data_IF_903511288528
#
_entry.id   IF_903511288528
#
_cell.length_a   1.000
_cell.length_b   1.000
_cell.length_c   1.000
_cell.angle_alpha   90.00
_cell.angle_beta   90.00
_cell.angle_gamma   90.00
#
_symmetry.space_group_name_H-M   'P 1'
#
loop_
_entity.id
_entity.type
_entity.pdbx_description
1 polymer ?
#
# COMPACT_ATOMS: atom_id res chain seq x y z
N UNK A 1 -29.78 59.36 32.22
CA UNK A 1 -28.71 59.65 31.13
C UNK A 1 -28.04 58.74 31.53
N UNK A 2 -27.66 57.73 31.60
CA UNK A 2 -26.51 56.51 31.81
C UNK A 2 -26.45 55.75 30.10
N UNK A 3 -24.79 56.35 30.25
CA UNK A 3 -23.93 55.81 29.17
C UNK A 3 -23.52 54.33 29.13
N UNK A 4 -24.11 53.21 28.71
CA UNK A 4 -23.77 51.55 28.31
C UNK A 4 -22.29 52.02 27.95
N UNK A 5 -21.44 51.73 28.53
CA UNK A 5 -19.75 51.05 28.19
C UNK A 5 -20.19 49.73 27.21
N UNK A 6 -20.56 49.61 26.13
CA UNK A 6 -20.23 48.04 25.57
C UNK A 6 -18.88 48.23 24.96
N UNK A 7 -18.46 46.97 25.92
CA UNK A 7 -17.06 46.84 25.61
C UNK A 7 -17.03 45.77 24.58
N UNK A 8 -16.38 46.25 23.27
CA UNK A 8 -16.18 45.10 22.06
C UNK A 8 -15.27 44.39 22.14
N UNK A 9 -15.24 43.40 22.49
CA UNK A 9 -14.18 42.46 22.60
C UNK A 9 -14.14 41.71 21.31
N UNK A 10 -13.62 42.45 19.95
CA UNK A 10 -12.90 42.18 19.04
C UNK A 10 -12.22 40.97 19.26
N UNK A 11 -12.31 39.61 18.96
CA UNK A 11 -11.79 38.66 18.34
C UNK A 11 -10.85 38.89 16.89
N UNK A 12 -9.52 38.71 17.05
CA UNK A 12 -8.79 38.92 15.97
C UNK A 12 -9.11 37.65 15.35
N UNK A 13 -9.63 37.53 14.38
CA UNK A 13 -10.29 36.81 13.46
C UNK A 13 -8.52 36.74 12.90
N UNK A 14 -8.58 34.92 12.72
CA UNK A 14 -7.14 34.96 12.34
C UNK A 14 -7.53 35.02 10.69
N UNK A 15 -7.19 36.49 10.14
CA UNK A 15 -7.41 36.08 8.60
C UNK A 15 -5.58 36.47 8.25
N UNK A 16 -5.66 35.28 8.19
CA UNK A 16 -3.90 35.20 7.25
C UNK A 16 -3.87 33.89 6.88
N UNK A 17 -4.08 33.86 5.69
CA UNK A 17 -4.20 33.09 4.37
C UNK A 17 -5.39 31.89 4.14
N UNK A 18 -6.61 32.23 3.99
CA UNK A 18 -7.56 31.67 3.35
C UNK A 18 -6.81 32.38 1.95
N UNK A 19 -5.45 32.39 1.09
CA UNK A 19 -5.65 32.18 0.09
C UNK A 19 -6.74 30.84 -0.76
N UNK A 20 -7.44 31.57 -1.40
CA UNK A 20 -8.39 31.05 -2.01
C UNK A 20 -7.34 29.70 -3.29
N UNK A 21 -8.08 28.72 -2.82
CA UNK A 21 -7.43 27.92 -3.72
C UNK A 21 -9.10 27.41 -4.73
N UNK A 22 -9.44 28.30 -5.12
CA UNK A 22 -10.78 28.53 -6.07
C UNK A 22 -10.49 27.98 -7.30
N UNK A 23 -10.67 26.55 -7.80
CA UNK A 23 -10.69 25.93 -8.95
C UNK A 23 -9.86 25.42 -9.96
N UNK A 24 -8.58 25.11 -8.92
CA UNK A 24 -7.81 23.94 -9.08
C UNK A 24 -7.59 22.05 -8.57
N UNK A 25 -8.43 21.70 -9.86
CA UNK A 25 -8.16 20.21 -9.60
C UNK A 25 -6.87 19.69 -8.94
N UNK A 26 -6.84 19.36 -8.14
CA UNK A 26 -5.56 18.63 -7.29
C UNK A 26 -4.76 18.13 -7.83
N UNK A 27 -3.80 16.85 -7.79
CA UNK A 27 -3.71 15.89 -8.71
C UNK A 27 -3.31 14.73 -7.26
N UNK A 28 -4.63 13.77 -7.28
CA UNK A 28 -4.37 12.56 -6.33
C UNK A 28 -3.22 11.59 -6.47
N UNK A 29 -2.75 11.18 -4.86
CA UNK A 29 -2.17 10.19 -4.85
C UNK A 29 -1.95 9.11 -3.73
N UNK A 30 -2.55 7.67 -3.54
CA UNK A 30 -2.67 7.02 -2.93
C UNK A 30 -1.52 6.45 -2.39
N UNK A 31 -1.27 5.75 -1.07
CA UNK A 31 -0.82 4.51 -0.20
C UNK A 31 -1.73 3.59 0.41
N UNK A 32 -1.94 2.67 -0.01
CA UNK A 32 -3.24 1.39 0.97
C UNK A 32 -4.30 1.07 -0.33
N UNK A 33 -5.64 1.30 0.18
CA UNK A 33 -6.68 0.73 -0.53
C UNK A 33 -7.59 1.58 0.34
N UNK A 34 -9.08 2.02 0.12
CA UNK A 34 -9.80 2.67 0.53
C UNK A 34 -10.61 1.23 1.17
N UNK A 35 -11.00 0.72 2.27
CA UNK A 35 -11.88 -0.64 2.76
C UNK A 35 -13.07 -0.07 2.89
N UNK A 36 -13.83 -0.72 2.01
CA UNK A 36 -15.25 -0.24 2.24
C UNK A 36 -15.98 -1.18 2.30
N UNK A 37 -16.96 -1.45 2.51
CA UNK A 37 -17.38 -0.47 3.79
C UNK A 37 -16.60 -0.29 4.82
N UNK A 38 -16.62 0.99 5.90
CA UNK A 38 -15.88 0.98 7.06
C UNK A 38 -14.24 1.81 7.63
N UNK A 39 -13.82 2.26 6.49
CA UNK A 39 -12.36 3.38 6.41
C UNK A 39 -13.39 4.82 6.84
N UNK A 40 -12.91 5.03 7.95
CA UNK A 40 -13.10 6.36 8.48
C UNK A 40 -12.05 7.40 8.30
N UNK A 41 -11.67 8.79 8.03
CA UNK A 41 -11.14 9.46 8.15
C UNK A 41 -10.89 10.15 9.40
N UNK A 42 -9.28 9.34 9.97
CA UNK A 42 -8.85 9.54 10.86
C UNK A 42 -7.80 10.99 10.57
N UNK A 43 -7.49 11.34 10.19
CA UNK A 43 -6.80 12.47 9.92
C UNK A 43 -7.03 13.59 8.92
N UNK A 44 -6.70 14.62 8.58
CA UNK A 44 -6.58 15.77 7.43
C UNK A 44 -6.05 16.32 7.70
N UNK A 45 -5.06 17.41 6.74
CA UNK A 45 -4.48 18.58 7.04
C UNK A 45 -3.93 19.14 5.67
N UNK A 46 -3.83 20.12 5.67
CA UNK A 46 -3.72 21.29 4.67
C UNK A 46 -1.98 21.57 4.98
N UNK A 47 -1.47 21.85 3.91
CA UNK A 47 0.08 22.09 4.31
C UNK A 47 0.78 23.09 2.99
N UNK A 48 0.96 24.17 3.26
CA UNK A 48 2.06 25.23 2.02
C UNK A 48 2.99 24.33 1.96
N UNK A 49 3.15 24.48 0.64
CA UNK A 49 4.87 24.15 0.82
C UNK A 49 5.93 24.43 0.76
N UNK A 50 5.82 25.76 0.89
CA UNK A 50 6.36 27.08 0.65
C UNK A 50 6.68 27.90 2.07
N UNK A 51 5.70 27.53 3.06
CA UNK A 51 5.76 28.14 4.01
C UNK A 51 6.70 27.37 5.35
N UNK A 52 7.25 28.31 6.13
CA UNK A 52 8.26 27.38 7.19
C UNK A 52 8.19 26.79 8.38
N UNK A 53 9.02 26.21 9.47
CA UNK A 53 8.78 25.29 10.38
C UNK A 53 7.31 25.05 10.70
N UNK A 54 7.71 23.51 10.56
CA UNK A 54 6.11 23.05 11.83
C UNK A 54 6.90 22.19 12.76
N UNK A 55 5.75 22.67 14.00
CA UNK A 55 5.95 21.85 14.94
C UNK A 55 5.33 20.81 15.39
N UNK A 56 3.75 21.27 15.03
CA UNK A 56 2.63 20.62 15.15
C UNK A 56 1.69 20.87 14.53
N UNK A 57 0.97 19.84 14.38
CA UNK A 57 -0.12 19.85 13.41
C UNK A 57 -1.64 18.80 14.01
N UNK A 58 -2.52 19.68 14.22
CA UNK A 58 -3.74 18.84 14.59
C UNK A 58 -3.29 17.87 15.78
N UNK A 59 -2.24 18.18 16.80
CA UNK A 59 -1.56 17.84 17.99
C UNK A 59 -0.37 16.14 17.32
N UNK A 60 -0.15 16.41 16.35
CA UNK A 60 0.85 15.62 15.81
C UNK A 60 2.25 16.28 15.46
N UNK A 61 3.32 15.81 15.65
CA UNK A 61 4.63 16.53 15.53
C UNK A 61 5.17 16.33 14.10
N UNK A 62 5.20 17.10 13.83
CA UNK A 62 5.64 17.71 11.89
C UNK A 62 6.87 18.17 11.93
N UNK A 63 7.77 17.85 11.13
CA UNK A 63 8.94 18.80 10.50
C UNK A 63 8.65 18.95 8.91
N UNK A 64 9.54 19.95 9.13
CA UNK A 64 9.39 20.83 7.89
C UNK A 64 10.37 21.65 7.60
N UNK A 65 11.20 21.08 6.50
CA UNK A 65 12.49 21.75 5.46
C UNK A 65 12.17 22.59 4.26
N UNK A 66 13.38 22.32 3.65
CA UNK A 66 13.10 22.38 2.48
C UNK A 66 12.88 21.86 1.20
N UNK A 67 12.86 20.75 1.35
CA UNK A 67 13.16 19.40 0.31
C UNK A 67 11.68 18.31 0.97
N UNK A 68 11.54 18.13 2.16
CA UNK A 68 10.79 17.23 2.81
C UNK A 68 9.38 18.17 3.96
N UNK A 69 8.29 17.28 3.90
CA UNK A 69 7.45 17.84 5.08
C UNK A 69 6.84 16.63 5.78
N UNK A 70 7.12 16.28 7.30
CA UNK A 70 6.81 15.04 8.20
C UNK A 70 5.79 15.12 8.48
N UNK A 71 5.04 14.31 8.97
CA UNK A 71 4.01 14.22 10.05
C UNK A 71 4.37 12.58 10.74
N UNK A 72 4.43 13.40 12.18
CA UNK A 72 4.56 11.68 12.75
C UNK A 72 2.74 11.42 13.47
N UNK A 73 1.98 10.38 12.25
CA UNK A 73 0.80 10.00 12.70
C UNK A 73 0.96 8.97 13.50
N UNK A 74 -0.03 9.23 14.59
CA UNK A 74 -0.56 8.20 15.43
C UNK A 74 -1.93 8.26 15.86
N UNK A 75 -2.68 7.08 15.17
CA UNK A 75 -3.85 7.10 15.83
C UNK A 75 -3.91 6.17 16.93
N UNK A 76 -5.01 5.77 17.85
CA UNK A 76 -5.92 5.37 18.64
C UNK A 76 -5.75 4.09 18.31
N UNK A 77 -5.01 2.59 19.38
CA UNK A 77 -4.63 1.31 19.18
C UNK A 77 -5.94 0.88 18.50
N UNK A 78 -7.00 1.42 18.55
CA UNK A 78 -8.58 0.84 18.14
C UNK A 78 -8.33 1.14 16.52
N UNK A 79 -7.81 1.56 16.00
CA UNK A 79 -7.74 2.02 14.51
C UNK A 79 -6.44 1.68 13.65
N UNK A 80 -6.48 1.47 12.39
CA UNK A 80 -5.47 1.05 11.73
C UNK A 80 -5.58 1.05 10.40
N UNK A 81 -4.34 2.02 10.01
CA UNK A 81 -4.61 2.97 8.48
C UNK A 81 -4.54 2.12 7.53
N UNK A 82 -5.52 2.29 6.94
CA UNK A 82 -5.73 1.64 5.18
C UNK A 82 -5.70 2.07 4.36
N UNK A 83 -5.98 3.61 4.18
CA UNK A 83 -5.38 4.22 3.13
C UNK A 83 -4.55 5.48 3.41
N UNK A 84 -3.88 6.16 3.00
CA UNK A 84 -3.49 7.47 2.68
C UNK A 84 -3.33 7.79 1.53
N UNK A 85 -3.92 8.97 1.45
CA UNK A 85 -4.17 9.98 0.45
C UNK A 85 -3.51 11.59 -0.02
N UNK A 86 -2.46 11.67 -0.83
CA UNK A 86 -2.17 12.67 -0.74
C UNK A 86 -3.02 13.78 -1.64
N UNK A 87 -2.97 14.86 -1.62
CA UNK A 87 -3.90 15.58 -2.92
C UNK A 87 -2.24 17.09 -3.10
N UNK A 88 -1.87 16.95 -4.13
CA UNK A 88 -1.17 18.33 -4.52
C UNK A 88 -1.72 19.14 -5.51
N UNK A 89 -1.32 20.51 -5.18
CA UNK A 89 -2.06 21.38 -5.84
C UNK A 89 -0.75 22.57 -6.68
N UNK A 90 -0.95 22.48 -7.69
CA UNK A 90 0.24 23.18 -8.37
C UNK A 90 0.04 24.64 -8.28
N UNK A 91 0.97 25.52 -8.37
CA UNK A 91 1.42 26.72 -8.96
C UNK A 91 0.24 27.08 -10.29
N UNK A 92 -0.77 27.45 -10.27
CA UNK A 92 -1.04 28.10 -11.54
C UNK A 92 -0.42 28.15 -12.84
N UNK A 93 -0.32 27.35 -13.35
CA UNK A 93 0.70 27.37 -15.06
C UNK A 93 0.97 26.17 -15.34
N UNK A 94 1.53 25.49 -14.39
CA UNK A 94 1.94 24.00 -15.02
C UNK A 94 0.90 22.57 -15.23
N UNK A 95 0.74 22.31 -15.79
CA UNK A 95 -0.04 21.17 -16.38
C UNK A 95 1.69 19.70 -16.19
N UNK A 96 1.56 19.79 -15.25
CA UNK A 96 3.04 18.85 -14.93
C UNK A 96 2.54 17.40 -15.04
N UNK A 97 2.69 16.75 -16.23
CA UNK A 97 2.34 15.41 -16.74
C UNK A 97 2.75 13.95 -16.01
N UNK A 98 3.56 14.16 -14.77
CA UNK A 98 4.61 13.48 -14.55
C UNK A 98 4.99 13.09 -12.73
N UNK A 99 3.92 12.90 -12.23
CA UNK A 99 4.38 13.28 -10.66
C UNK A 99 4.86 11.61 -10.28
N UNK A 100 5.92 11.67 -9.79
CA UNK A 100 7.01 10.52 -9.37
C UNK A 100 6.08 10.62 -7.96
N UNK A 101 5.67 9.54 -7.41
CA UNK A 101 5.10 9.33 -5.93
C UNK A 101 6.71 9.93 -5.35
N UNK A 102 5.87 10.48 -4.25
CA UNK A 102 6.90 11.50 -3.10
C UNK A 102 6.08 11.26 -1.73
N UNK A 103 5.67 10.52 -1.42
CA UNK A 103 5.20 9.85 -0.20
C UNK A 103 5.54 8.95 0.02
N UNK A 104 5.44 8.05 1.56
CA UNK A 104 5.40 7.03 2.32
C UNK A 104 5.65 6.82 3.57
N UNK A 105 5.53 6.26 4.22
CA UNK A 105 5.41 5.93 5.88
C UNK A 105 6.95 5.59 5.46
N UNK A 106 8.21 6.12 6.93
CA UNK A 106 9.48 6.07 6.59
C UNK A 106 9.35 5.10 7.94
N UNK A 107 8.18 4.81 8.82
CA UNK A 107 8.20 3.77 9.77
C UNK A 107 6.48 3.23 10.13
N UNK A 108 5.71 2.44 10.08
CA UNK A 108 4.58 2.35 10.16
C UNK A 108 3.65 1.89 8.91
N UNK A 109 2.73 2.53 8.66
CA UNK A 109 1.87 2.61 7.54
C UNK A 109 0.23 2.03 7.39
N UNK A 110 0.63 0.87 5.90
CA UNK A 110 -0.73 0.31 5.72
C UNK A 110 -0.69 -1.09 7.22
N UNK A 111 -1.88 -1.50 8.02
CA UNK A 111 -1.83 -2.54 8.76
C UNK A 111 -1.53 -2.02 10.17
N UNK A 112 -0.49 -0.62 10.35
CA UNK A 112 -0.28 -0.42 11.54
C UNK A 112 -1.19 0.95 11.85
N UNK A 113 -0.90 1.36 13.41
CA UNK A 113 -1.79 2.65 13.89
C UNK A 113 -1.03 3.58 13.98
N UNK A 114 0.41 3.62 13.58
CA UNK A 114 1.09 4.79 13.56
C UNK A 114 2.01 5.08 12.05
N UNK A 115 1.77 6.30 11.68
CA UNK A 115 2.97 6.82 10.42
C UNK A 115 4.10 7.73 10.52
N UNK A 116 4.99 7.64 10.41
CA UNK A 116 6.22 8.46 10.13
C UNK A 116 5.93 9.26 8.58
N UNK A 117 5.01 9.99 8.03
CA UNK A 117 4.35 10.37 6.64
C UNK A 117 5.97 11.10 6.49
N UNK A 118 6.39 10.74 5.15
CA UNK A 118 7.23 12.32 4.79
C UNK A 118 6.25 12.03 3.26
N UNK A 119 6.39 13.30 3.41
CA UNK A 119 6.41 14.21 1.54
C UNK A 119 7.20 14.86 1.13
N UNK A 120 8.20 14.18 0.27
CA UNK A 120 9.02 15.04 -0.66
C UNK A 120 8.39 15.92 -1.27
N UNK A 121 9.02 17.37 -1.14
CA UNK A 121 8.17 18.66 -1.23
C UNK A 121 8.89 18.70 -2.88
N UNK A 122 7.64 19.26 -4.05
CA UNK A 122 8.07 19.67 -5.11
C UNK A 122 8.08 21.38 -5.57
N UNK A 123 9.22 21.90 -6.32
CA UNK A 123 8.84 23.05 -5.90
C UNK A 123 7.67 24.00 -7.00
N UNK A 124 7.10 23.34 -7.65
CA UNK A 124 6.28 23.23 -8.76
C UNK A 124 4.68 23.09 -7.74
N UNK A 125 4.87 22.77 -6.56
CA UNK A 125 3.74 23.10 -5.94
C UNK A 125 3.22 23.73 -4.86
N UNK A 126 2.01 24.07 -4.24
CA UNK A 126 1.91 25.20 -3.21
C UNK A 126 1.66 24.75 -2.12
N UNK A 127 0.64 24.00 -2.40
CA UNK A 127 0.03 23.08 -1.47
C UNK A 127 -0.11 21.75 -1.27
N UNK A 128 -0.11 21.21 0.12
CA UNK A 128 -0.45 19.35 0.25
C UNK A 128 -1.58 19.37 0.60
N UNK A 129 -3.00 18.70 0.50
CA UNK A 129 -3.36 18.24 1.46
C UNK A 129 -3.38 16.47 2.02
N UNK A 130 -3.27 15.87 3.02
CA UNK A 130 -3.02 14.88 3.51
C UNK A 130 -4.12 14.22 4.44
N UNK A 131 -4.72 13.11 3.74
CA UNK A 131 -5.99 12.53 4.34
C UNK A 131 -5.31 11.34 4.94
N UNK A 132 -5.58 10.83 6.19
CA UNK A 132 -5.55 9.46 6.68
C UNK A 132 -6.25 8.57 7.05
N UNK A 133 -7.03 7.60 6.22
CA UNK A 133 -8.04 6.83 6.62
C UNK A 133 -7.88 5.28 7.23
N UNK A 134 -8.83 4.90 7.76
CA UNK A 134 -8.44 3.80 8.49
C UNK A 134 -9.66 3.25 9.42
N UNK A 135 -9.69 2.10 9.60
CA UNK A 135 -10.48 0.74 9.97
C UNK A 135 -10.25 0.55 11.71
N UNK A 136 -11.40 0.59 11.95
CA UNK A 136 -11.77 0.07 13.91
C UNK A 136 -11.53 -1.28 13.58
N UNK A 137 -10.38 -1.45 14.55
CA UNK A 137 -9.91 -3.14 13.74
C UNK A 137 -8.86 -3.38 14.85
N UNK A 138 -9.32 -4.48 16.47
CA UNK A 138 -8.35 -5.02 17.06
C UNK A 138 -6.95 -5.79 16.71
N UNK A 139 -7.08 -5.63 15.01
CA UNK A 139 -6.16 -6.86 15.01
C UNK A 139 -5.39 -6.72 13.45
N UNK A 140 -6.04 -5.12 13.16
CA UNK A 140 -5.65 -4.67 11.74
C UNK A 140 -5.86 -5.11 10.48
N UNK A 141 -6.86 -6.15 10.21
CA UNK A 141 -7.62 -7.20 9.72
C UNK A 141 -7.43 -6.14 8.17
N UNK A 142 -7.28 -5.96 6.99
CA UNK A 142 -7.36 -5.47 6.09
C UNK A 142 -8.02 -6.29 4.55
N UNK A 143 -7.82 -7.49 4.60
CA UNK A 143 -8.62 -8.85 4.23
C UNK A 143 -9.13 -8.78 2.94
N UNK A 144 -10.40 -8.20 3.64
CA UNK A 144 -12.13 -8.16 3.22
C UNK A 144 -11.52 -7.18 2.31
N UNK A 145 -11.39 -6.06 2.30
CA UNK A 145 -11.19 -4.31 1.26
C UNK A 145 -9.88 -4.90 0.32
N UNK A 146 -9.12 -5.43 0.90
CA UNK A 146 -7.84 -6.19 -0.27
C UNK A 146 -8.10 -6.58 -1.46
N UNK A 147 -9.07 -8.13 -0.80
CA UNK A 147 -9.53 -9.36 -1.73
C UNK A 147 -11.03 -9.35 -2.56
N UNK A 148 -11.52 -8.00 -2.32
CA UNK A 148 -13.01 -7.58 -3.40
C UNK A 148 -13.94 -8.77 -2.86
N UNK A 149 -14.82 -8.21 -3.89
CA UNK A 149 -16.19 -9.59 -4.05
C UNK A 149 -15.73 -11.02 -4.81
N UNK A 150 -14.68 -10.32 -5.51
CA UNK A 150 -14.58 -11.67 -7.02
C UNK A 150 -12.72 -11.84 -6.85
N UNK A 151 -12.55 -12.68 -5.64
CA UNK A 151 -10.74 -13.11 -5.32
C UNK A 151 -10.72 -14.18 -6.62
N UNK A 152 -11.28 -15.03 -6.96
CA UNK A 152 -11.29 -15.73 -8.30
C UNK A 152 -10.57 -15.08 -9.84
N UNK A 153 -11.34 -13.89 -9.88
CA UNK A 153 -11.30 -13.12 -11.27
C UNK A 153 -10.54 -11.78 -11.18
N UNK A 154 -10.43 -11.19 -9.70
CA UNK A 154 -9.70 -9.89 -9.84
C UNK A 154 -8.39 -9.75 -8.86
N UNK A 155 -7.65 -9.25 -8.92
CA UNK A 155 -6.75 -8.69 -8.54
C UNK A 155 -6.43 -7.93 -7.10
N UNK A 156 -5.45 -7.60 -6.42
CA UNK A 156 -6.13 -6.95 -5.04
C UNK A 156 -5.84 -5.46 -6.08
N UNK A 157 -5.14 -5.25 -6.85
CA UNK A 157 -5.16 -3.72 -7.75
C UNK A 157 -6.81 -3.67 -8.59
N UNK A 158 -7.72 -4.40 -8.39
CA UNK A 158 -9.02 -4.05 -9.06
C UNK A 158 -9.05 -4.52 -10.02
N UNK A 159 -8.00 -5.17 -11.23
CA UNK A 159 -7.39 -5.32 -12.29
C UNK A 159 -7.85 -7.03 -12.57
N UNK A 160 -9.00 -7.29 -13.47
CA UNK A 160 -9.19 -8.79 -13.98
C UNK A 160 -7.92 -9.49 -13.86
N UNK A 161 -7.73 -10.84 -13.96
CA UNK A 161 -6.30 -11.48 -14.13
C UNK A 161 -6.89 -11.76 -16.02
N UNK A 162 -5.83 -11.56 -17.07
CA UNK A 162 -5.95 -11.72 -18.19
C UNK A 162 -4.95 -13.34 -18.54
N UNK A 163 -5.80 -13.71 -19.30
CA UNK A 163 -4.58 -15.42 -20.08
C UNK A 163 -4.77 -15.32 -21.15
N UNK A 164 -3.31 -15.63 -22.00
CA UNK A 164 -2.83 -16.36 -23.10
C UNK A 164 -4.22 -17.22 -23.08
N UNK A 165 -4.34 -16.80 -25.00
CA UNK A 165 -4.99 -17.66 -25.37
C UNK A 165 -4.46 -19.23 -25.96
N UNK A 166 -3.61 -19.32 -25.93
CA UNK A 166 -2.74 -20.76 -26.54
C UNK A 166 -2.55 -21.32 -25.55
N UNK A 167 -1.82 -20.83 -24.35
CA UNK A 167 -1.46 -21.75 -23.35
C UNK A 167 -2.90 -21.76 -22.12
N UNK A 168 -3.25 -20.58 -21.98
CA UNK A 168 -4.55 -20.62 -20.95
C UNK A 168 -3.95 -19.93 -19.67
N UNK A 169 -2.44 -19.73 -19.84
CA UNK A 169 -1.91 -19.36 -17.85
C UNK A 169 -2.21 -17.66 -18.17
N UNK A 170 -2.19 -17.07 -16.82
CA UNK A 170 -2.25 -15.58 -16.57
C UNK A 170 -1.10 -15.04 -17.53
N UNK A 171 -1.51 -13.85 -18.29
CA UNK A 171 -0.06 -12.80 -18.59
C UNK A 171 -0.22 -11.95 -17.43
N UNK A 172 1.35 -11.36 -18.22
CA UNK A 172 1.81 -9.92 -17.54
C UNK A 172 1.20 -9.11 -17.35
N UNK A 173 0.91 -8.36 -16.34
CA UNK A 173 0.05 -7.05 -16.16
C UNK A 173 0.74 -5.84 -16.30
N UNK A 174 -0.06 -5.52 -17.54
CA UNK A 174 0.69 -4.46 -19.00
C UNK A 174 0.43 -2.86 -17.92
N UNK A 175 -0.69 -3.11 -17.09
CA UNK A 175 -0.94 -1.33 -16.58
C UNK A 175 -0.66 -1.32 -15.79
N UNK A 176 -0.02 -1.99 -14.98
CA UNK A 176 0.70 -1.65 -13.64
C UNK A 176 2.12 -1.56 -13.86
N UNK A 177 2.98 -0.37 -13.10
CA UNK A 177 4.26 -0.20 -13.04
C UNK A 177 5.28 -1.26 -12.44
N UNK A 178 5.58 -1.95 -13.12
CA UNK A 178 6.95 -3.26 -12.80
C UNK A 178 8.13 -2.50 -12.75
N UNK A 179 8.69 -3.60 -12.11
CA UNK A 179 10.32 -3.77 -12.03
C UNK A 179 10.70 -4.85 -12.20
N UNK A 180 11.58 -5.15 -13.09
CA UNK A 180 12.22 -6.92 -12.88
C UNK A 180 13.39 -6.74 -12.25
N UNK A 181 13.50 -7.70 -11.00
CA UNK A 181 14.77 -7.77 -10.27
C UNK A 181 15.78 -8.87 -11.26
N UNK A 182 14.85 -9.85 -11.73
CA UNK A 182 16.12 -10.42 -12.81
C UNK A 182 15.02 -10.68 -13.79
N UNK A 183 15.27 -11.05 -14.94
CA UNK A 183 14.19 -12.07 -16.24
C UNK A 183 13.01 -12.95 -15.39
N UNK A 184 13.44 -13.25 -14.12
CA UNK A 184 12.39 -14.53 -13.63
C UNK A 184 11.41 -13.53 -12.81
N UNK A 185 12.25 -12.66 -12.09
CA UNK A 185 11.42 -11.99 -10.73
C UNK A 185 10.66 -10.48 -11.11
N UNK A 186 9.48 -10.38 -11.32
CA UNK A 186 8.81 -9.65 -11.64
C UNK A 186 7.79 -8.60 -10.57
N UNK A 187 8.15 -7.50 -10.20
CA UNK A 187 7.48 -6.87 -8.85
C UNK A 187 6.44 -5.68 -9.31
N UNK A 188 5.32 -6.22 -9.44
CA UNK A 188 4.27 -5.14 -9.61
C UNK A 188 4.18 -4.35 -8.26
N UNK A 189 3.79 -2.67 -8.79
CA UNK A 189 3.66 -1.61 -7.84
C UNK A 189 2.45 -0.75 -7.95
N UNK A 190 1.37 -0.64 -7.45
CA UNK A 190 0.40 0.45 -7.00
C UNK A 190 -0.76 0.80 -5.80
N UNK A 191 -0.40 2.11 -5.88
CA UNK A 191 -0.78 2.63 -4.47
C UNK A 191 0.06 2.21 -3.37
N UNK A 192 1.42 1.93 -3.44
CA UNK A 192 2.01 1.68 -2.33
C UNK A 192 1.61 -0.14 -1.65
N UNK A 193 1.03 -0.86 -2.78
CA UNK A 193 0.75 -2.28 -2.69
C UNK A 193 2.04 -2.52 -3.53
N UNK A 194 2.92 -3.57 -3.27
CA UNK A 194 3.87 -4.33 -4.01
C UNK A 194 3.58 -5.56 -4.50
N UNK A 195 3.61 -6.03 -5.29
CA UNK A 195 3.69 -7.57 -6.09
C UNK A 195 4.39 -8.37 -6.65
N UNK A 196 4.20 -9.58 -6.07
CA UNK A 196 4.92 -10.66 -6.93
C UNK A 196 3.77 -11.86 -6.81
N UNK A 197 4.50 -12.95 -7.85
CA UNK A 197 3.58 -13.95 -8.03
C UNK A 197 4.41 -15.59 -8.17
N UNK A 198 4.39 -16.28 -7.62
CA UNK A 198 5.08 -17.88 -7.66
C UNK A 198 5.05 -18.42 -9.18
N UNK A 199 4.39 -18.37 -9.47
CA UNK A 199 4.21 -19.50 -10.92
C UNK A 199 2.79 -18.82 -11.82
N UNK A 200 2.38 -19.49 -13.25
CA UNK A 200 1.50 -18.98 -13.84
C UNK A 200 0.16 -19.17 -13.09
N UNK A 201 -1.22 -18.11 -13.02
CA UNK A 201 -2.30 -18.75 -12.93
C UNK A 201 -3.39 -19.14 -14.14
N UNK A 202 -3.75 -20.48 -14.04
CA UNK A 202 -4.22 -21.17 -14.68
C UNK A 202 -6.15 -20.66 -14.81
N UNK A 203 -6.84 -20.52 -16.25
CA UNK A 203 -8.24 -20.26 -16.21
C UNK A 203 -9.13 -21.27 -15.39
N UNK A 204 -8.35 -22.71 -14.90
CA UNK A 204 -9.66 -24.22 -14.25
C UNK A 204 -9.13 -23.71 -13.12
N UNK A 205 -7.46 -22.74 -12.16
CA UNK A 205 -7.25 -22.79 -10.70
C UNK A 205 -8.71 -22.12 -10.15
N UNK A 206 -8.81 -22.79 -8.50
CA UNK A 206 -9.67 -22.11 -7.77
C UNK A 206 -9.35 -21.62 -6.59
N UNK A 207 -9.97 -20.46 -6.38
CA UNK A 207 -9.37 -19.59 -5.36
C UNK A 207 -9.91 -20.15 -4.08
N UNK A 208 -8.74 -20.33 -3.20
CA UNK A 208 -8.48 -21.35 -2.16
C UNK A 208 -8.97 -20.12 -0.65
N UNK A 209 -8.21 -19.67 -0.57
CA UNK A 209 -8.00 -18.70 0.58
C UNK A 209 -7.22 -17.43 0.58
N UNK A 210 -7.08 -16.45 1.01
CA UNK A 210 -6.38 -15.55 1.27
C UNK A 210 -6.01 -15.06 2.73
N UNK A 211 -4.45 -15.46 2.90
CA UNK A 211 -3.66 -15.45 4.29
C UNK A 211 -2.95 -14.14 4.56
N UNK A 212 -3.62 -13.34 5.46
CA UNK A 212 -3.13 -12.17 5.64
C UNK A 212 -2.14 -12.60 6.95
N UNK A 213 -1.24 -11.93 6.99
CA UNK A 213 0.12 -11.43 8.02
C UNK A 213 0.16 -9.91 8.71
N UNK A 214 -0.34 -10.03 9.46
CA UNK A 214 0.00 -8.12 10.04
C UNK A 214 0.34 -8.22 11.73
N UNK A 215 0.69 -7.08 11.84
CA UNK A 215 0.63 -7.30 13.60
C UNK A 215 2.17 -7.93 14.38
N UNK A 216 2.24 -9.16 15.00
CA UNK A 216 3.23 -9.41 15.35
C UNK A 216 3.19 -10.48 14.65
N UNK A 217 2.39 -11.03 13.48
CA UNK A 217 3.07 -11.65 12.34
C UNK A 217 4.13 -11.19 11.55
N UNK A 218 4.50 -9.74 11.95
CA UNK A 218 5.34 -9.02 10.63
C UNK A 218 6.39 -8.04 11.32
N UNK A 219 5.61 -7.79 12.26
CA UNK A 219 6.29 -6.19 13.41
C UNK A 219 7.85 -6.83 13.84
N UNK A 220 9.09 -5.87 13.12
CA UNK A 220 9.57 -6.12 13.67
C UNK A 220 10.68 -7.16 13.58
N UNK A 221 10.43 -7.84 12.25
CA UNK A 221 10.82 -8.59 11.49
C UNK A 221 11.00 -8.75 9.52
N UNK A 222 12.49 -9.04 10.09
CA UNK A 222 12.92 -9.17 8.87
C UNK A 222 13.10 -10.31 8.12
N UNK A 223 13.01 -11.48 8.42
CA UNK A 223 12.46 -12.98 7.94
C UNK A 223 11.32 -13.22 9.04
N UNK A 224 10.15 -13.57 8.08
CA UNK A 224 8.52 -14.51 9.25
C UNK A 224 8.29 -15.36 7.17
N UNK A 225 7.68 -16.34 7.97
CA UNK A 225 6.92 -17.29 7.39
C UNK A 225 5.31 -17.64 6.82
N UNK A 226 4.97 -18.09 6.14
CA UNK A 226 3.53 -18.25 6.38
C UNK A 226 3.13 -20.04 6.10
N UNK A 227 2.79 -20.33 7.13
CA UNK A 227 2.52 -22.42 6.61
C UNK A 227 1.28 -22.29 5.83
N UNK A 228 1.08 -22.89 4.57
CA UNK A 228 0.06 -23.37 3.90
C UNK A 228 -0.09 -24.61 3.45
N UNK A 229 -1.67 -24.82 3.77
CA UNK A 229 -2.14 -26.40 3.61
C UNK A 229 -1.81 -27.02 1.93
N UNK A 230 -1.10 -28.03 1.97
CA UNK A 230 -0.99 -28.30 0.30
C UNK A 230 -1.57 -29.63 -0.18
N UNK A 231 -2.57 -29.68 0.13
CA UNK A 231 -3.39 -31.42 0.36
C UNK A 231 -4.72 -31.60 -0.71
N UNK A 232 -4.91 -32.08 -0.92
CA UNK A 232 -6.14 -32.81 -1.49
C UNK A 232 -7.05 -31.27 -2.31
N UNK A 233 -8.14 -31.11 -2.18
CA UNK A 233 -8.60 -29.70 -2.79
C UNK A 233 -7.82 -28.73 -2.21
N UNK A 234 -6.53 -28.45 -1.40
CA UNK A 234 -5.98 -27.29 -1.22
C UNK A 234 -4.64 -27.55 -1.78
N UNK A 235 -4.87 -28.64 -3.17
CA UNK A 235 -3.28 -28.45 -3.57
C UNK A 235 -2.82 -27.05 -4.41
N UNK A 236 -1.54 -26.09 -3.76
CA UNK A 236 -0.89 -24.96 -3.91
C UNK A 236 -0.80 -25.46 -5.30
N UNK A 237 -1.10 -24.14 -6.62
CA UNK A 237 -1.08 -24.37 -8.21
C UNK A 237 -0.77 -22.65 -8.03
N UNK A 238 -0.82 -21.62 -7.41
CA UNK A 238 -0.77 -20.61 -7.73
C UNK A 238 -0.58 -19.40 -6.39
N UNK A 239 0.44 -18.96 -5.99
CA UNK A 239 0.13 -17.74 -4.77
C UNK A 239 0.35 -16.65 -5.42
N UNK A 240 -0.38 -15.43 -5.36
CA UNK A 240 -0.52 -14.02 -5.53
C UNK A 240 0.20 -13.33 -4.63
N UNK A 241 0.89 -13.00 -4.03
CA UNK A 241 1.20 -12.35 -2.80
C UNK A 241 1.79 -10.87 -2.99
N UNK A 242 0.90 -10.10 -2.04
CA UNK A 242 0.97 -9.06 -1.98
C UNK A 242 1.76 -8.24 -0.39
N UNK A 243 1.90 -6.90 -0.54
CA UNK A 243 2.41 -6.91 0.66
C UNK A 243 2.94 -5.25 0.40
N UNK A 244 2.76 -4.30 2.07
CA UNK A 244 3.57 -2.99 2.04
C UNK A 244 4.70 -3.00 2.76
N UNK A 245 5.62 -2.28 2.92
CA UNK A 245 6.63 -1.75 3.15
C UNK A 245 7.00 -1.07 3.91
N UNK A 246 7.62 -0.24 4.84
CA UNK A 246 8.79 0.38 5.31
C UNK A 246 9.57 0.98 4.30
N UNK A 247 9.51 2.33 3.20
CA UNK A 247 10.64 2.20 2.55
C UNK A 247 11.24 3.67 2.85
N UNK A 248 12.63 4.21 3.09
CA UNK A 248 13.81 5.27 3.01
C UNK A 248 14.19 5.83 1.13
N UNK A 249 13.76 4.83 0.02
CA UNK A 249 14.67 4.71 -0.67
C UNK A 249 13.37 5.13 -1.97
N UNK A 250 13.90 5.51 -2.96
CA UNK A 250 13.39 6.02 -3.94
C UNK A 250 13.14 4.46 -4.72
N UNK A 251 13.93 3.58 -4.64
CA UNK A 251 14.02 2.26 -5.23
C UNK A 251 13.58 1.51 -4.16
N UNK A 252 12.62 0.70 -3.88
CA UNK A 252 12.33 -0.15 -2.13
C UNK A 252 13.08 -1.44 -2.26
N UNK A 253 13.39 -2.22 -1.43
CA UNK A 253 14.55 -2.91 -1.74
C UNK A 253 13.36 -4.11 -1.20
N UNK A 254 12.90 -5.03 -2.35
CA UNK A 254 11.21 -5.96 -2.79
C UNK A 254 12.52 -7.37 -1.42
N UNK A 255 11.33 -8.23 -0.62
CA UNK A 255 12.08 -9.11 -0.58
C UNK A 255 12.44 -10.52 -1.27
N UNK A 256 13.47 -10.83 -0.74
CA UNK A 256 13.42 -12.74 -1.62
C UNK A 256 11.87 -13.25 -0.49
N UNK A 257 11.03 -13.85 -1.65
CA UNK A 257 9.96 -14.61 -1.22
C UNK A 257 10.28 -15.87 -2.00
N UNK A 258 10.45 -16.81 -1.17
CA UNK A 258 10.42 -18.43 -1.85
C UNK A 258 9.70 -19.47 -0.80
N UNK A 259 10.07 -20.72 -1.24
CA UNK A 259 9.24 -21.80 -0.28
C UNK A 259 10.65 -22.68 0.71
N UNK A 260 10.36 -22.77 1.48
CA UNK A 260 11.19 -23.57 2.26
C UNK A 260 11.60 -24.29 1.56
N UNK A 261 12.84 -24.87 1.53
CA UNK A 261 12.97 -26.30 0.69
C UNK A 261 13.10 -25.73 -0.63
N UNK A 262 12.57 -24.88 -1.61
CA UNK A 262 13.30 -24.61 -2.27
C UNK A 262 11.66 -24.49 -3.53
N UNK A 263 10.49 -25.37 -3.39
CA UNK A 263 9.75 -26.22 -3.90
C UNK A 263 8.80 -26.24 -3.29
N UNK A 264 7.30 -26.14 -3.63
CA UNK A 264 6.44 -27.09 -3.09
C UNK A 264 5.49 -27.80 -4.04
N UNK A 265 6.14 -28.55 -3.94
CA UNK A 265 5.45 -30.64 -4.44
C UNK A 265 4.24 -30.97 -3.94
N UNK A 266 3.39 -31.70 -4.81
CA UNK A 266 2.42 -32.13 -4.33
C UNK A 266 2.76 -33.50 -3.22
N UNK A 267 3.53 -33.67 -2.70
CA UNK A 267 4.08 -34.72 -1.61
C UNK A 267 4.14 -33.73 -0.55
N UNK A 268 4.02 -32.64 -0.78
CA UNK A 268 4.47 -31.38 0.80
C UNK A 268 3.02 -31.34 1.11
N UNK A 269 2.96 -31.63 2.02
CA UNK A 269 1.40 -31.90 2.81
C UNK A 269 1.20 -29.90 3.19
N UNK A 270 1.97 -29.46 3.69
CA UNK A 270 1.85 -28.53 4.14
C UNK A 270 3.65 -27.59 3.41
N UNK A 271 3.36 -26.56 2.54
CA UNK A 271 4.55 -25.39 2.56
C UNK A 271 4.47 -24.54 2.82
N UNK A 272 6.01 -23.80 3.76
CA UNK A 272 6.46 -23.18 4.17
C UNK A 272 6.51 -21.94 3.49
N UNK A 273 5.88 -20.40 2.99
CA UNK A 273 6.76 -19.89 2.26
C UNK A 273 7.58 -18.76 3.34
N UNK A 274 8.66 -18.32 2.97
CA UNK A 274 9.47 -17.41 3.44
C UNK A 274 9.76 -15.77 3.08
N UNK A 275 9.21 -15.13 3.59
CA UNK A 275 9.58 -13.79 3.37
C UNK A 275 10.80 -12.88 4.23
N UNK A 276 12.00 -12.93 3.34
CA UNK A 276 13.04 -12.75 3.67
C UNK A 276 13.68 -11.13 2.89
N UNK A 277 13.74 -9.78 3.87
CA UNK A 277 13.76 -9.03 3.05
C UNK A 277 14.36 -7.66 3.99
N UNK A 278 15.03 -6.85 3.56
CA UNK A 278 16.05 -5.72 4.16
C UNK A 278 15.51 -5.02 4.39
N UNK A 279 13.86 -4.52 4.28
CA UNK A 279 13.10 -3.37 4.50
C UNK A 279 11.92 -4.00 5.38
N UNK A 280 11.23 -3.24 6.56
CA UNK A 280 10.14 -3.98 7.21
C UNK A 280 9.06 -3.88 6.52
N UNK A 281 8.68 -5.04 6.05
CA UNK A 281 6.69 -5.29 6.16
C UNK A 281 6.25 -5.13 7.32
N UNK A 282 4.74 -4.31 6.75
CA UNK A 282 3.96 -3.88 7.78
C UNK A 282 2.41 -4.49 7.63
N UNK A 283 2.51 -4.93 6.51
CA UNK A 283 1.12 -5.55 6.10
C UNK A 283 1.68 -6.82 4.99
N UNK A 284 1.53 -7.98 5.08
CA UNK A 284 1.43 -9.10 3.61
C UNK A 284 -0.17 -9.64 3.61
N UNK A 285 -0.64 -9.71 2.25
CA UNK A 285 -1.68 -10.95 1.98
C UNK A 285 -1.30 -11.97 0.53
N UNK A 286 -1.18 -13.23 1.17
CA UNK A 286 -0.89 -14.13 0.04
C UNK A 286 -2.21 -14.94 -0.36
N UNK A 287 -3.04 -14.55 -1.78
CA UNK A 287 -3.98 -14.94 -2.17
C UNK A 287 -3.77 -16.59 -2.47
N UNK A 288 -4.04 -17.99 -2.36
CA UNK A 288 -3.81 -19.25 -2.44
C UNK A 288 -4.74 -20.02 -3.22
N UNK A 289 -4.52 -20.09 -4.63
CA UNK A 289 -5.34 -20.79 -5.78
C UNK A 289 -4.94 -22.54 -6.08
N UNK A 290 -5.61 -23.26 -6.32
CA UNK A 290 -5.69 -24.82 -5.79
C UNK A 290 -5.83 -25.03 -7.13
N UNK A 291 -5.42 -26.20 -7.66
CA UNK A 291 -5.55 -27.07 -8.75
C UNK A 291 -4.75 -28.19 -8.16
N UNK A 292 -5.71 -29.30 -8.14
CA UNK A 292 -5.38 -30.94 -8.25
C UNK A 292 -4.87 -31.54 -9.72
N UNK A 293 -5.31 -30.97 -10.63
CA UNK A 293 -4.57 -31.55 -11.79
C UNK A 293 -2.66 -31.32 -12.29
N UNK A 294 -2.36 -30.30 -11.42
CA UNK A 294 -1.17 -29.93 -11.77
C UNK A 294 -0.40 -30.42 -10.57
N UNK A 295 1.24 -30.61 -10.63
CA UNK A 295 1.94 -30.83 -9.84
C UNK A 295 3.19 -30.16 -10.22
N UNK A 296 4.06 -29.33 -9.31
CA UNK A 296 4.89 -28.20 -9.74
C UNK A 296 4.85 -27.03 -10.01
N UNK A 297 5.93 -26.37 -10.87
CA UNK A 297 6.07 -24.69 -11.09
C UNK A 297 5.46 -24.69 -12.33
N UNK A 298 4.51 -23.86 -12.75
CA UNK A 298 3.87 -23.50 -14.00
C UNK A 298 4.65 -22.39 -14.33
N UNK A 299 5.87 -22.32 -15.02
CA UNK A 299 6.54 -21.64 -16.00
C UNK A 299 6.61 -22.02 -17.33
N UNK A 300 6.66 -20.79 -18.18
CA UNK A 300 6.86 -20.79 -19.37
C UNK A 300 8.42 -21.47 -20.06
N UNK A 301 8.53 -21.50 -21.20
CA UNK A 301 9.91 -21.96 -21.39
C UNK A 301 10.94 -20.49 -22.09
N UNK A 302 10.42 -19.47 -22.29
CA UNK A 302 11.04 -18.36 -22.24
C UNK A 302 11.51 -18.01 -20.59
N UNK A 303 10.88 -18.72 -20.09
CA UNK A 303 10.70 -18.38 -18.22
C UNK A 303 11.18 -19.46 -17.36
N UNK A 304 12.23 -21.01 -18.43
CA UNK A 304 12.77 -21.27 -17.53
C UNK A 304 14.22 -21.00 -17.08
N UNK A 305 15.19 -21.29 -16.07
CA UNK A 305 16.25 -21.11 -15.43
C UNK A 305 15.94 -19.93 -14.17
N UNK A 306 14.30 -20.00 -14.06
CA UNK A 306 13.88 -19.01 -12.87
C UNK A 306 14.07 -20.06 -11.51
N UNK A 307 14.66 -20.32 -10.78
CA UNK A 307 15.13 -21.10 -9.58
C UNK A 307 15.79 -20.02 -8.74
#
# INVERSE_FOLDING_TARGET
MTQINLLLVIFPVILGLAGTVNGAKGDEHYLGKHVEPGSERLFYAMYGVKKDSCQQVLNHRCFNNKTHFTVNYKADKKFCISAIKLTTYPVISEHSTTLTRRFYCQKGGIGTNECVLVVRKDSRHIAVNVEIFGIRSKKCSLKQGLIGSDPLHTDIYGLPYEFDKDDGWSIERTKIPKYARTPSEVFYHKDGIFNTQMSYLAQDDTFVEAIELVGKAVQNKMKFSVKIPNKGKKRISFLDIYWFQETMKEKPKYPFIYFNNGECKASDNTCELIFDTDERITYALVKVFSNTGYDGSRLREKDLGRG
#
